data_IF_416248118570
#
_entry.id   IF_416248118570
#
_cell.length_a   1.000
_cell.length_b   1.000
_cell.length_c   1.000
_cell.angle_alpha   90.00
_cell.angle_beta   90.00
_cell.angle_gamma   90.00
#
_symmetry.space_group_name_H-M   'P 1'
#
loop_
_entity.id
_entity.type
_entity.pdbx_description
1 polymer ?
#
# COMPACT_ATOMS: atom_id res chain seq x y z
N UNK A 1 -5.24 4.61 24.03
CA UNK A 1 -4.53 5.67 23.65
C UNK A 1 -4.34 5.24 22.15
N UNK A 2 -4.80 6.33 21.41
CA UNK A 2 -4.18 6.11 19.79
C UNK A 2 -2.82 6.01 19.47
N UNK A 3 -2.87 4.70 18.32
CA UNK A 3 -1.93 4.13 17.91
C UNK A 3 -1.80 4.48 16.57
N UNK A 4 -2.34 5.06 15.78
CA UNK A 4 -2.69 5.68 14.56
C UNK A 4 -1.82 6.92 14.10
N UNK A 5 -1.44 7.33 13.51
CA UNK A 5 -0.11 7.87 12.82
C UNK A 5 -0.26 8.52 11.10
N UNK A 6 0.28 9.46 10.94
CA UNK A 6 0.63 10.07 9.76
C UNK A 6 1.97 9.44 9.36
N UNK A 7 2.39 8.86 8.49
CA UNK A 7 3.98 8.55 7.97
C UNK A 7 4.19 9.84 6.59
N UNK A 8 4.89 10.22 6.54
CA UNK A 8 5.44 11.09 5.67
C UNK A 8 6.87 10.93 4.97
N UNK A 9 7.49 10.88 3.44
CA UNK A 9 8.26 10.40 3.23
C UNK A 9 8.28 10.59 1.17
N UNK A 10 9.36 9.60 0.95
CA UNK A 10 9.36 9.22 -0.53
C UNK A 10 8.71 8.32 -0.65
N UNK A 11 8.32 7.86 -2.00
CA UNK A 11 8.05 6.48 -2.60
C UNK A 11 9.21 6.67 -4.06
N UNK A 12 10.19 5.78 -4.15
CA UNK A 12 10.95 5.97 -5.49
C UNK A 12 11.04 4.35 -6.34
N UNK A 13 10.77 4.80 -7.36
CA UNK A 13 10.74 3.40 -8.63
C UNK A 13 12.44 3.79 -8.85
N UNK A 14 12.67 2.44 -9.79
CA UNK A 14 13.96 2.46 -10.27
C UNK A 14 14.11 1.36 -10.94
N UNK A 15 14.18 1.55 -12.63
CA UNK A 15 14.33 0.57 -14.01
C UNK A 15 15.55 0.66 -14.43
N UNK A 16 16.35 -0.83 -14.05
CA UNK A 16 17.82 -0.55 -14.60
C UNK A 16 17.58 -1.42 -16.09
N UNK A 17 16.53 -2.33 -16.46
CA UNK A 17 16.41 -2.96 -17.13
C UNK A 17 15.09 -2.91 -17.50
N UNK A 18 15.01 -2.71 -19.39
CA UNK A 18 15.89 -2.83 -20.69
C UNK A 18 15.89 -1.78 -20.41
N UNK A 19 15.10 -0.45 -20.27
CA UNK A 19 15.49 0.76 -20.44
C UNK A 19 15.40 1.26 -19.25
N UNK A 20 16.38 1.98 -18.90
CA UNK A 20 16.84 2.70 -17.34
C UNK A 20 15.13 4.00 -17.20
N UNK A 21 15.05 4.22 -16.51
CA UNK A 21 14.37 5.12 -15.27
C UNK A 21 13.89 5.34 -14.23
N UNK A 22 14.37 6.27 -13.86
CA UNK A 22 13.91 6.48 -12.44
C UNK A 22 13.68 7.56 -11.61
N UNK A 23 12.96 7.77 -10.94
CA UNK A 23 11.85 9.09 -10.10
C UNK A 23 11.80 8.04 -8.73
N UNK A 24 11.31 9.78 -8.14
CA UNK A 24 10.74 9.85 -6.46
C UNK A 24 10.02 10.69 -6.57
N UNK A 25 9.07 10.90 -5.74
CA UNK A 25 7.85 11.85 -5.16
C UNK A 25 7.63 11.40 -3.61
N UNK A 26 7.29 12.71 -3.71
CA UNK A 26 7.09 12.92 -2.28
C UNK A 26 5.51 12.56 -1.78
N UNK A 27 5.16 11.51 -0.56
CA UNK A 27 3.75 11.02 -0.30
C UNK A 27 4.06 11.40 1.07
N UNK A 28 2.29 10.83 1.45
CA UNK A 28 2.22 10.82 2.96
C UNK A 28 1.30 9.52 2.50
N UNK A 29 0.92 8.66 4.09
CA UNK A 29 0.36 7.40 4.08
C UNK A 29 -0.19 7.03 5.48
N UNK A 30 -1.60 7.36 5.47
CA UNK A 30 -2.27 6.78 6.58
C UNK A 30 -1.56 5.17 7.55
N UNK A 31 -1.21 5.26 8.62
CA UNK A 31 -1.14 4.41 9.18
C UNK A 31 -2.15 4.09 10.63
N UNK A 32 -3.36 3.28 10.46
CA UNK A 32 -4.20 3.06 11.08
C UNK A 32 -4.34 2.20 11.92
N UNK A 33 -5.06 2.24 12.82
CA UNK A 33 -5.24 1.26 13.69
C UNK A 33 -6.48 0.26 13.33
N UNK A 34 -6.58 -0.32 12.64
CA UNK A 34 -8.15 -1.18 12.23
C UNK A 34 -9.23 -1.68 13.32
N UNK A 35 -9.11 -0.82 14.46
CA UNK A 35 -9.65 -0.91 15.99
C UNK A 35 -11.31 0.43 15.55
N UNK A 36 -12.45 -0.50 15.54
CA UNK A 36 -13.80 0.64 15.32
C UNK A 36 -13.85 1.94 16.49
N UNK A 37 -13.35 1.84 17.82
CA UNK A 37 -13.35 2.81 18.64
C UNK A 37 -12.11 3.60 18.36
N UNK A 38 -11.05 3.26 17.34
CA UNK A 38 -9.97 4.19 17.52
C UNK A 38 -10.48 5.08 16.29
N UNK A 39 -10.91 4.84 15.13
CA UNK A 39 -11.39 5.32 14.26
C UNK A 39 -12.17 5.88 14.14
N UNK A 40 -13.53 5.86 15.36
CA UNK A 40 -14.24 7.30 15.96
C UNK A 40 -13.94 7.90 16.51
N UNK A 41 -12.93 7.45 17.72
CA UNK A 41 -12.13 8.88 18.16
C UNK A 41 -11.30 9.57 17.19
N UNK A 42 -10.76 9.20 16.23
CA UNK A 42 -9.96 9.98 15.17
C UNK A 42 -11.09 10.44 14.56
N UNK A 43 -12.22 10.44 14.03
CA UNK A 43 -13.45 11.08 13.62
C UNK A 43 -14.07 12.14 14.40
N UNK A 44 -14.05 11.94 15.59
CA UNK A 44 -14.29 12.96 16.50
C UNK A 44 -13.22 14.21 16.57
N UNK A 45 -12.15 14.26 17.04
CA UNK A 45 -11.05 14.72 17.04
C UNK A 45 -10.38 15.55 16.03
N UNK A 46 -10.34 14.94 14.86
CA UNK A 46 -9.92 15.33 13.50
C UNK A 46 -10.31 15.97 12.59
N UNK A 47 -10.08 17.52 12.13
CA UNK A 47 -11.48 18.28 11.68
C UNK A 47 -11.52 17.60 10.13
N UNK A 48 -10.80 17.20 9.38
CA UNK A 48 -10.72 16.92 8.33
C UNK A 48 -10.69 15.05 8.00
N UNK A 49 -11.21 14.27 8.73
CA UNK A 49 -10.97 13.02 8.95
C UNK A 49 -12.15 12.29 9.42
N UNK A 50 -12.60 11.81 8.95
CA UNK A 50 -14.11 10.62 9.26
C UNK A 50 -13.70 9.35 8.54
N UNK A 51 -14.32 8.61 9.64
CA UNK A 51 -14.18 7.18 9.00
C UNK A 51 -16.08 6.99 8.82
N UNK A 52 -16.70 7.47 8.76
CA UNK A 52 -18.20 7.33 9.14
C UNK A 52 -18.94 8.20 7.98
N UNK A 53 -18.68 9.45 8.02
CA UNK A 53 -19.13 10.58 7.43
C UNK A 53 -17.86 11.21 5.92
N UNK A 54 -18.41 11.76 5.36
CA UNK A 54 -18.37 12.71 4.02
C UNK A 54 -16.93 13.65 4.95
N UNK A 55 -16.07 13.68 4.56
CA UNK A 55 -14.55 14.60 5.14
C UNK A 55 -13.41 14.18 3.75
N UNK A 56 -12.64 15.47 4.10
CA UNK A 56 -11.70 15.75 3.23
C UNK A 56 -10.84 14.06 2.86
N UNK A 57 -10.41 13.73 4.01
CA UNK A 57 -9.77 12.80 4.05
C UNK A 57 -10.73 11.43 5.00
N UNK A 58 -11.26 10.27 3.69
CA UNK A 58 -11.82 9.47 4.05
C UNK A 58 -11.78 7.95 4.50
N UNK A 59 -11.45 7.43 5.39
CA UNK A 59 -11.22 6.06 5.19
C UNK A 59 -13.06 5.44 5.29
N UNK A 60 -13.03 4.92 4.36
CA UNK A 60 -14.63 4.31 3.58
C UNK A 60 -14.28 2.80 3.40
N UNK A 61 -14.66 2.05 4.06
CA UNK A 61 -14.81 0.08 4.16
C UNK A 61 -14.90 -0.46 2.76
N UNK A 62 -15.27 0.36 2.10
CA UNK A 62 -15.33 -0.28 0.44
C UNK A 62 -14.69 -0.26 0.22
N UNK A 63 -13.74 0.72 0.16
CA UNK A 63 -12.15 0.86 -0.94
C UNK A 63 -11.23 -0.01 -0.29
N UNK A 64 -11.33 -0.84 0.88
CA UNK A 64 -10.10 -1.70 0.59
C UNK A 64 -10.75 -3.46 0.96
N UNK A 65 -10.47 -4.30 0.88
CA UNK A 65 -9.81 -5.75 1.04
C UNK A 65 -11.61 -6.02 1.50
N UNK A 66 -12.26 -7.15 0.94
CA UNK A 66 -13.15 -7.92 1.09
C UNK A 66 -14.60 -7.40 0.81
N UNK A 67 -15.73 -8.07 1.62
CA UNK A 67 -16.86 -8.01 2.04
C UNK A 67 -17.26 -6.43 2.82
N UNK A 68 -17.57 -5.19 2.65
CA UNK A 68 -17.43 -4.15 3.02
C UNK A 68 -18.62 -4.51 4.50
N UNK A 69 -19.72 -5.59 4.16
CA UNK A 69 -20.19 -5.87 5.42
C UNK A 69 -19.48 -6.40 6.70
N UNK A 70 -18.26 -6.56 6.55
CA UNK A 70 -17.31 -7.60 7.42
C UNK A 70 -16.10 -6.46 7.71
N UNK A 71 -16.09 -5.97 8.88
CA UNK A 71 -14.48 -5.14 9.54
C UNK A 71 -13.61 -5.43 8.91
N UNK A 72 -13.11 -4.17 8.42
CA UNK A 72 -11.28 -4.60 7.57
C UNK A 72 -10.40 -5.58 8.26
N UNK A 73 -10.23 -5.34 9.64
CA UNK A 73 -9.32 -5.90 10.12
C UNK A 73 -9.79 -7.64 10.05
N UNK A 74 -11.25 -7.95 10.28
CA UNK A 74 -11.81 -9.58 10.15
C UNK A 74 -11.23 -9.97 8.70
N UNK A 75 -11.23 -9.25 7.53
CA UNK A 75 -11.28 -9.01 6.05
C UNK A 75 -9.31 -9.69 6.09
N UNK A 76 -9.08 -8.70 6.69
CA UNK A 76 -7.81 -8.73 6.19
C UNK A 76 -6.95 -10.23 7.41
N UNK A 77 -7.39 -10.27 8.51
CA UNK A 77 -6.76 -11.66 8.96
C UNK A 77 -7.39 -12.53 8.54
N UNK A 78 -8.41 -13.02 7.96
CA UNK A 78 -9.07 -13.98 7.10
C UNK A 78 -8.28 -14.11 5.88
N UNK A 79 -8.21 -13.39 5.10
CA UNK A 79 -6.77 -13.07 3.59
C UNK A 79 -5.65 -13.63 4.02
N UNK A 80 -5.00 -13.18 5.30
CA UNK A 80 -3.80 -13.55 5.71
C UNK A 80 -3.78 -14.98 6.47
N UNK A 81 -4.69 -15.45 6.81
CA UNK A 81 -4.89 -16.84 7.25
C UNK A 81 -4.82 -17.67 6.03
N UNK A 82 -5.83 -17.55 5.17
CA UNK A 82 -5.48 -18.06 3.69
C UNK A 82 -4.46 -18.17 3.23
N UNK A 83 -3.50 -17.33 3.33
CA UNK A 83 -2.04 -17.24 3.03
C UNK A 83 -1.25 -17.80 3.41
N UNK A 84 -1.66 -18.17 4.52
CA UNK A 84 -0.60 -18.67 5.41
C UNK A 84 -1.04 -20.14 5.83
N UNK A 85 -1.36 -20.57 5.01
CA UNK A 85 -1.14 -22.26 4.92
C UNK A 85 -2.51 -22.58 5.49
N UNK A 86 -3.39 -21.78 5.57
CA UNK A 86 -4.40 -21.80 6.82
C UNK A 86 -4.14 -22.06 8.30
N UNK A 87 -3.36 -21.58 8.87
CA UNK A 87 -2.65 -21.45 10.07
C UNK A 87 -3.01 -20.27 10.43
N UNK A 88 -4.37 -19.77 11.40
CA UNK A 88 -4.36 -18.83 11.51
C UNK A 88 -4.00 -18.15 12.92
N UNK A 89 -4.25 -16.48 12.45
CA UNK A 89 -3.24 -15.08 12.63
C UNK A 89 -4.22 -14.36 13.36
N UNK A 90 -3.46 -14.27 14.52
CA UNK A 90 -4.55 -13.55 14.98
C UNK A 90 -3.57 -12.24 15.79
N UNK A 91 -4.11 -10.99 16.47
CA UNK A 91 -3.78 -9.78 16.74
C UNK A 91 -4.53 -8.55 16.14
N UNK A 92 -3.52 -7.37 16.41
CA UNK A 92 -3.93 -6.45 16.44
C UNK A 92 -3.20 -5.73 14.77
N UNK A 93 -4.04 -5.26 13.58
CA UNK A 93 -4.01 -5.15 12.43
C UNK A 93 -3.95 -3.78 12.24
N UNK A 94 -2.59 -2.98 11.51
CA UNK A 94 -2.66 -1.74 11.65
C UNK A 94 -2.32 -1.57 9.87
N UNK A 95 -3.59 -0.47 9.07
CA UNK A 95 -3.65 -0.21 7.60
C UNK A 95 -2.53 0.86 7.45
N UNK A 96 -1.29 0.25 6.71
CA UNK A 96 -0.09 1.50 5.87
C UNK A 96 -0.98 1.98 4.71
N UNK A 97 -2.37 2.72 4.26
CA UNK A 97 -2.13 2.81 3.03
C UNK A 97 -2.91 4.79 2.46
N UNK A 98 -3.27 4.81 1.56
CA UNK A 98 -3.80 5.86 0.85
C UNK A 98 -5.34 6.33 1.40
N UNK A 99 -6.43 7.06 1.96
CA UNK A 99 -7.48 7.14 2.07
C UNK A 99 -8.18 8.03 1.36
N UNK A 100 -9.82 8.11 0.65
CA UNK A 100 -10.42 8.69 0.14
C UNK A 100 -10.30 9.95 0.32
N UNK A 101 -9.48 10.70 -0.71
CA UNK A 101 -9.52 12.07 -0.27
C UNK A 101 -10.22 13.11 -1.78
N UNK A 102 -11.07 14.08 -0.60
CA UNK A 102 -12.27 14.81 -1.73
C UNK A 102 -13.26 13.86 -2.49
N UNK A 103 -13.49 12.74 -1.95
CA UNK A 103 -14.48 11.83 -2.38
C UNK A 103 -13.89 10.76 -3.36
N UNK A 104 -12.43 10.99 -3.80
CA UNK A 104 -12.15 9.93 -5.10
C UNK A 104 -10.71 9.21 -4.47
N UNK A 105 -10.69 8.26 -4.74
CA UNK A 105 -10.31 6.90 -4.19
C UNK A 105 -9.33 6.43 -5.36
N UNK A 106 -8.12 6.20 -4.90
CA UNK A 106 -7.37 4.93 -5.72
C UNK A 106 -6.24 5.01 -4.91
N UNK A 107 -5.80 3.63 -4.74
CA UNK A 107 -4.34 2.93 -4.04
C UNK A 107 -3.46 1.94 -5.03
N UNK A 108 -2.13 2.18 -5.16
CA UNK A 108 -1.66 1.25 -6.24
C UNK A 108 -1.46 0.25 -5.19
N UNK A 109 -1.36 0.09 -3.93
CA UNK A 109 -1.33 -0.65 -3.28
C UNK A 109 -1.36 -0.20 -1.31
N UNK A 110 -2.00 -1.09 -1.04
CA UNK A 110 -2.05 -0.63 0.69
C UNK A 110 -1.27 -2.08 1.36
N UNK A 111 -1.07 -1.65 2.34
CA UNK A 111 -0.16 -2.41 3.23
C UNK A 111 -0.69 -2.85 4.91
N UNK A 112 -1.43 -4.10 5.14
CA UNK A 112 -1.75 -4.09 6.63
C UNK A 112 -0.50 -5.22 7.19
N UNK A 113 -0.19 -4.83 8.42
CA UNK A 113 0.56 -5.41 9.04
C UNK A 113 -0.04 -5.33 10.92
N UNK A 114 0.01 -7.23 10.71
CA UNK A 114 -0.34 -7.68 11.57
C UNK A 114 0.91 -7.48 13.14
N UNK A 115 0.18 -7.14 14.44
CA UNK A 115 0.78 -7.26 15.56
C UNK A 115 0.27 -8.62 16.46
N UNK A 116 1.45 -9.10 16.87
CA UNK A 116 1.08 -10.24 18.04
C UNK A 116 1.07 -9.90 18.88
N UNK A 117 0.76 -10.16 20.63
CA UNK A 117 0.36 -10.06 21.66
C UNK A 117 1.46 -9.33 22.19
N UNK A 118 2.71 -10.01 21.96
CA UNK A 118 3.97 -9.40 22.33
C UNK A 118 4.40 -8.06 22.07
N UNK A 119 3.27 -7.62 20.75
CA UNK A 119 3.78 -5.88 20.56
C UNK A 119 4.67 -6.31 18.62
N UNK A 120 5.35 -7.27 18.86
CA UNK A 120 5.89 -7.01 17.62
C UNK A 120 5.13 -7.56 16.20
N UNK A 121 5.91 -7.35 15.41
CA UNK A 121 4.90 -7.45 13.63
C UNK A 121 5.48 -8.54 13.26
N UNK A 122 4.58 -9.15 13.15
CA UNK A 122 5.26 -10.96 12.55
C UNK A 122 4.92 -11.17 10.54
N UNK A 123 3.79 -10.33 10.09
CA UNK A 123 2.97 -10.04 8.90
C UNK A 123 2.99 -9.17 8.18
N UNK A 124 3.24 -9.10 6.92
CA UNK A 124 2.34 -7.93 6.42
C UNK A 124 1.90 -8.75 5.33
N UNK A 125 0.75 -7.66 4.57
CA UNK A 125 -0.15 -8.50 3.75
C UNK A 125 -0.07 -7.27 2.46
N UNK A 126 0.11 -7.06 1.59
CA UNK A 126 0.61 -6.23 0.60
C UNK A 126 -0.85 -6.70 -0.63
N UNK A 127 -2.22 -5.86 -0.32
CA UNK A 127 -2.70 -5.37 -1.26
C UNK A 127 -2.62 -4.47 -2.45
N UNK A 128 -2.16 -4.85 -3.26
CA UNK A 128 -1.85 -4.27 -4.61
C UNK A 128 -2.93 -3.79 -5.85
N UNK A 129 -2.90 -2.91 -6.09
CA UNK A 129 -4.05 -2.59 -7.13
C UNK A 129 -3.24 -1.93 -8.74
N UNK A 130 -3.99 -2.74 -9.83
CA UNK A 130 -3.44 -2.22 -11.21
C UNK A 130 -4.83 -1.34 -11.99
N UNK A 131 -4.10 -0.29 -12.80
CA UNK A 131 -4.87 0.56 -13.54
C UNK A 131 -4.64 0.56 -14.63
N UNK A 132 -5.71 0.19 -15.79
CA UNK A 132 -6.69 0.31 -15.39
C UNK A 132 -8.03 -0.29 -14.88
N UNK A 133 -7.40 -1.91 -15.01
CA UNK A 133 -8.19 -2.67 -14.85
C UNK A 133 -8.91 -2.77 -13.25
N UNK A 134 -8.33 -2.16 -12.45
CA UNK A 134 -9.04 -2.10 -10.77
C UNK A 134 -9.11 -3.40 -10.53
N UNK A 135 -7.89 -4.62 -10.92
CA UNK A 135 -7.80 -5.44 -10.07
C UNK A 135 -7.04 -5.34 -9.43
N UNK A 136 -6.71 -7.06 -7.94
CA UNK A 136 -6.09 -6.87 -6.66
C UNK A 136 -5.41 -7.84 -6.96
N UNK A 137 -4.36 -8.12 -5.88
CA UNK A 137 -3.65 -9.15 -5.81
C UNK A 137 -3.07 -9.32 -4.32
N UNK A 138 -3.02 -9.88 -3.69
CA UNK A 138 -2.02 -10.40 -2.02
C UNK A 138 -0.91 -10.98 -2.16
N UNK A 139 -0.33 -10.93 -1.54
CA UNK A 139 1.10 -11.03 -1.20
C UNK A 139 1.12 -10.86 0.12
N UNK A 140 1.39 -12.14 1.20
CA UNK A 140 1.70 -12.34 2.11
C UNK A 140 3.12 -12.31 2.31
N UNK A 141 3.85 -11.72 3.62
CA UNK A 141 5.20 -11.60 4.04
C UNK A 141 5.53 -11.84 5.13
N UNK A 142 5.85 -12.93 5.67
CA UNK A 142 6.61 -12.90 6.98
C UNK A 142 7.49 -11.87 7.23
N UNK A 143 7.63 -10.99 8.25
CA UNK A 143 8.41 -10.05 8.29
C UNK A 143 9.69 -10.35 9.12
N UNK A 144 10.16 -11.75 9.64
CA UNK A 144 11.26 -12.43 9.99
C UNK A 144 11.87 -12.96 9.08
N UNK A 145 11.48 -13.97 8.07
CA UNK A 145 11.66 -14.34 6.90
C UNK A 145 11.86 -13.53 5.64
N UNK A 146 11.28 -12.79 5.09
CA UNK A 146 10.43 -12.21 4.03
C UNK A 146 11.34 -13.08 2.73
N UNK A 147 10.79 -14.15 2.73
CA UNK A 147 10.83 -14.91 1.33
C UNK A 147 10.39 -14.33 0.43
N UNK A 148 11.43 -15.06 -0.56
CA UNK A 148 11.22 -14.25 -1.94
C UNK A 148 9.90 -14.81 -2.18
N UNK A 149 9.04 -14.00 -3.18
CA UNK A 149 7.84 -14.40 -3.75
C UNK A 149 7.82 -14.49 -5.55
N UNK A 150 6.85 -15.13 -5.77
CA UNK A 150 6.69 -15.39 -7.14
C UNK A 150 6.25 -13.91 -7.65
N UNK A 151 6.24 -13.43 -8.84
CA UNK A 151 5.72 -12.69 -9.66
C UNK A 151 4.41 -12.72 -10.13
N UNK A 152 3.40 -13.20 -9.10
CA UNK A 152 1.64 -13.41 -9.62
C UNK A 152 0.95 -12.45 -10.34
N UNK A 153 1.59 -11.04 -10.74
CA UNK A 153 0.60 -10.13 -10.84
C UNK A 153 0.94 -8.69 -11.70
N UNK A 154 0.15 -8.65 -12.63
CA UNK A 154 0.62 -7.97 -13.52
C UNK A 154 0.04 -6.35 -13.50
N UNK A 155 1.21 -5.57 -12.57
CA UNK A 155 0.69 -4.54 -12.33
C UNK A 155 1.26 -2.98 -13.62
N UNK A 156 2.04 -3.72 -14.12
CA UNK A 156 2.57 -2.74 -14.79
C UNK A 156 3.33 -2.98 -16.42
N UNK A 157 2.61 -2.64 -17.42
CA UNK A 157 2.62 -3.30 -19.11
C UNK A 157 4.14 -3.32 -19.24
N UNK A 158 5.16 -2.77 -18.28
CA UNK A 158 6.53 -2.64 -18.62
C UNK A 158 7.35 -3.22 -18.01
N UNK A 159 6.57 -4.42 -17.10
CA UNK A 159 7.24 -5.42 -16.35
C UNK A 159 6.84 -6.56 -16.79
N UNK A 160 7.79 -7.91 -16.96
CA UNK A 160 7.25 -9.00 -17.27
C UNK A 160 7.01 -9.82 -15.81
N UNK A 161 6.32 -11.04 -16.71
CA UNK A 161 5.49 -11.30 -15.07
C UNK A 161 6.74 -12.88 -14.80
N UNK A 162 7.61 -13.14 -15.37
CA UNK A 162 8.58 -13.87 -15.12
C UNK A 162 9.40 -13.69 -13.77
N UNK A 163 9.20 -13.28 -12.78
CA UNK A 163 9.83 -12.11 -11.65
C UNK A 163 9.67 -12.79 -10.29
N UNK A 164 10.90 -13.29 -9.82
CA UNK A 164 10.48 -12.86 -8.50
C UNK A 164 10.81 -11.64 -7.49
N UNK A 165 10.18 -11.39 -6.75
CA UNK A 165 9.94 -10.18 -5.68
C UNK A 165 10.80 -10.48 -4.20
N UNK A 166 11.92 -9.65 -4.15
CA UNK A 166 13.05 -9.91 -3.49
C UNK A 166 12.29 -8.73 -1.72
N UNK A 167 11.73 -9.26 -1.00
CA UNK A 167 11.17 -7.54 0.11
C UNK A 167 12.12 -7.89 0.77
N UNK A 168 12.60 -5.81 1.01
CA UNK A 168 13.03 -5.51 2.61
C UNK A 168 12.37 -4.72 2.89
N UNK A 169 12.19 -5.67 4.34
CA UNK A 169 11.01 -4.04 5.41
C UNK A 169 11.69 -4.41 6.59
N UNK A 170 11.65 -2.64 6.95
CA UNK A 170 11.74 -2.63 8.57
C UNK A 170 10.84 -2.84 9.10
N UNK A 171 10.95 -3.26 10.15
CA UNK A 171 9.53 -3.52 11.27
C UNK A 171 9.27 -1.95 11.74
N UNK A 172 7.79 -1.34 11.88
CA UNK A 172 7.43 -0.49 11.98
C UNK A 172 7.63 0.35 13.19
N UNK A 173 8.43 2.11 13.17
CA UNK A 173 8.45 2.46 14.30
C UNK A 173 8.55 3.96 14.10
N UNK A 174 9.58 4.61 14.59
CA UNK A 174 9.63 6.22 14.15
C UNK A 174 9.79 6.46 12.55
N UNK A 175 10.60 5.21 12.15
CA UNK A 175 11.06 4.83 10.40
C UNK A 175 10.33 3.41 9.83
N UNK A 176 10.10 4.03 8.90
CA UNK A 176 9.25 2.41 8.24
C UNK A 176 10.14 2.30 6.79
N UNK A 177 10.69 1.65 6.41
CA UNK A 177 11.49 1.64 4.88
C UNK A 177 10.34 0.20 4.37
N UNK A 178 10.20 0.20 3.39
CA UNK A 178 10.06 -1.03 2.26
C UNK A 178 10.19 -0.51 0.80
N UNK A 179 10.93 -1.84 0.58
CA UNK A 179 11.36 -2.15 -1.07
C UNK A 179 11.13 -3.32 -1.21
N UNK A 180 10.70 -3.13 -2.35
CA UNK A 180 10.56 -5.07 -2.91
C UNK A 180 11.52 -4.71 -4.50
N UNK A 181 12.37 -5.38 -5.11
CA UNK A 181 13.07 -5.93 -5.98
C UNK A 181 12.67 -7.13 -6.87
N UNK A 182 12.41 -6.67 -8.27
CA UNK A 182 12.26 -7.64 -9.42
C UNK A 182 13.61 -8.14 -9.77
N UNK A 183 13.67 -9.36 -9.50
CA UNK A 183 14.51 -10.01 -9.77
C UNK A 183 14.43 -11.14 -10.92
N UNK A 184 15.41 -11.59 -11.91
CA UNK A 184 14.92 -12.58 -13.03
C UNK A 184 16.77 -13.50 -12.84
N UNK A 185 17.35 -13.02 -13.59
CA UNK A 185 18.60 -13.28 -13.36
C UNK A 185 19.78 -11.70 -12.16
N UNK A 186 19.59 -10.37 -12.35
CA UNK A 186 19.67 -9.62 -12.01
C UNK A 186 18.71 -9.25 -11.43
N UNK A 187 18.69 -7.77 -10.56
CA UNK A 187 18.27 -7.10 -10.37
C UNK A 187 17.51 -6.29 -11.59
N UNK A 188 16.58 -5.87 -11.91
CA UNK A 188 15.37 -5.19 -13.54
C UNK A 188 15.12 -4.00 -12.72
N UNK A 189 14.08 -3.90 -11.57
CA UNK A 189 13.34 -3.19 -11.07
C UNK A 189 13.28 -3.05 -9.42
N UNK A 190 13.19 -1.93 -8.79
CA UNK A 190 13.49 -1.72 -7.52
C UNK A 190 12.29 -0.25 -7.43
N UNK A 191 11.26 -0.54 -6.23
CA UNK A 191 10.41 0.04 -5.61
C UNK A 191 10.50 0.39 -3.97
N UNK A 192 10.13 1.43 -3.72
CA UNK A 192 10.14 1.28 -2.15
C UNK A 192 9.93 2.80 -2.15
N UNK A 193 9.28 2.88 -0.28
CA UNK A 193 8.64 3.77 0.62
C UNK A 193 9.83 3.96 1.52
N UNK A 194 10.41 5.53 1.86
CA UNK A 194 11.14 5.20 3.08
C UNK A 194 9.91 6.80 3.88
N UNK A 195 9.92 6.55 5.03
CA UNK A 195 8.52 7.08 5.59
C UNK A 195 9.68 6.93 7.00
N UNK A 196 9.20 8.50 7.50
CA UNK A 196 9.17 8.68 9.09
C UNK A 196 7.84 8.96 9.61
N UNK A 197 7.17 8.31 10.80
CA UNK A 197 5.87 8.47 11.62
C UNK A 197 5.92 9.97 12.13
N UNK A 198 5.04 10.77 12.12
CA UNK A 198 4.03 11.42 12.94
C UNK A 198 3.06 10.99 13.72
N UNK A 199 2.54 11.72 14.85
CA UNK A 199 1.67 11.65 15.57
C UNK A 199 0.10 11.81 14.41
N UNK A 200 -0.76 11.57 14.33
CA UNK A 200 -2.13 11.90 13.39
C UNK A 200 -2.75 12.53 14.62
N UNK A 201 -2.55 14.06 14.32
CA UNK A 201 -3.60 15.09 14.96
C UNK A 201 -3.48 16.27 13.68
N UNK A 202 -4.42 17.22 14.26
CA UNK A 202 -5.42 18.08 13.40
C UNK A 202 -3.90 19.18 12.61
N UNK A 203 -2.88 19.04 13.64
CA UNK A 203 -1.39 19.78 12.69
C UNK A 203 -0.70 19.68 11.89
N UNK A 204 -0.42 18.40 12.10
CA UNK A 204 0.13 16.97 11.04
C UNK A 204 -0.79 16.73 9.70
N UNK A 205 -2.24 16.55 9.83
CA UNK A 205 -2.85 16.41 9.08
C UNK A 205 -2.90 17.43 8.18
N UNK A 206 -2.91 18.81 8.67
CA UNK A 206 -3.20 19.91 8.15
C UNK A 206 -1.88 20.00 7.22
N UNK A 207 -1.03 20.41 7.59
CA UNK A 207 0.42 20.32 6.89
C UNK A 207 0.85 19.14 5.88
N UNK A 208 0.05 17.95 5.77
CA UNK A 208 0.04 17.18 4.93
C UNK A 208 -0.54 17.85 3.73
N UNK A 209 -2.18 18.09 3.78
CA UNK A 209 -3.08 18.28 2.91
C UNK A 209 -2.67 19.84 2.26
N UNK A 210 -2.00 20.46 3.15
CA UNK A 210 -0.84 21.99 2.81
C UNK A 210 0.08 21.57 1.34
N UNK A 211 0.37 20.35 1.61
CA UNK A 211 1.75 19.91 0.89
C UNK A 211 1.68 18.87 -0.07
N UNK A 212 0.46 18.30 -0.20
CA UNK A 212 -0.03 17.49 -1.00
C UNK A 212 -1.37 17.50 -1.09
N UNK A 213 -2.37 18.37 -1.59
CA UNK A 213 -4.00 18.42 -1.08
C UNK A 213 -4.79 17.21 -1.78
N UNK A 214 -3.74 16.35 -2.53
CA UNK A 214 -4.91 15.35 -3.16
C UNK A 214 -3.71 14.13 -3.31
N UNK A 215 -3.12 13.27 -2.71
CA UNK A 215 -2.62 12.01 -3.46
C UNK A 215 -2.83 11.43 -3.81
N UNK A 216 -4.33 10.97 -3.71
CA UNK A 216 -4.99 10.44 -4.90
C UNK A 216 -4.74 10.94 -6.34
N UNK A 217 -4.91 12.13 -6.53
CA UNK A 217 -4.74 12.63 -8.16
C UNK A 217 -3.72 12.73 -8.54
N UNK A 218 -2.63 13.19 -7.27
CA UNK A 218 -1.32 13.51 -7.65
C UNK A 218 -0.78 11.88 -7.68
N UNK A 219 -0.73 10.57 -7.68
CA UNK A 219 -0.72 9.13 -7.95
C UNK A 219 -1.06 8.96 -9.42
N UNK A 220 -2.38 9.01 -9.55
CA UNK A 220 -3.07 8.77 -10.61
C UNK A 220 -2.01 9.58 -12.08
N UNK A 221 -2.20 10.81 -11.79
CA UNK A 221 -1.34 11.57 -12.72
C UNK A 221 0.18 11.26 -12.73
N UNK A 222 0.80 10.83 -11.43
CA UNK A 222 2.30 10.38 -11.89
C UNK A 222 2.30 9.18 -12.48
N UNK A 223 1.44 8.18 -12.24
CA UNK A 223 1.03 6.84 -13.44
C UNK A 223 1.18 7.08 -14.77
N UNK A 224 -0.10 7.97 -14.66
CA UNK A 224 -0.21 7.99 -16.36
C UNK A 224 1.41 9.26 -17.02
N UNK A 225 1.79 9.80 -16.68
CA UNK A 225 2.74 10.55 -16.36
C UNK A 225 4.16 9.76 -16.35
N UNK A 226 4.40 8.85 -16.10
CA UNK A 226 5.32 7.97 -16.04
C UNK A 226 5.37 7.23 -17.17
N UNK A 227 4.11 6.22 -17.25
CA UNK A 227 3.50 5.48 -18.45
C UNK A 227 3.96 6.31 -19.61
N UNK A 228 3.74 7.65 -20.05
CA UNK A 228 3.86 7.97 -21.40
C UNK A 228 5.46 8.20 -21.23
N UNK A 229 6.33 8.78 -20.32
CA UNK A 229 7.24 8.88 -20.79
C UNK A 229 8.25 7.50 -20.77
N UNK A 230 7.66 6.82 -20.50
CA UNK A 230 8.56 4.86 -21.31
C UNK A 230 7.50 4.87 -21.99
N UNK A 231 6.70 5.27 -22.68
CA UNK A 231 6.23 4.90 -24.82
C UNK A 231 7.06 5.59 -25.36
N UNK A 232 7.29 7.25 -24.99
CA UNK A 232 8.29 7.73 -25.21
C UNK A 232 9.71 7.15 -25.49
N UNK A 233 10.07 6.66 -24.73
CA UNK A 233 11.36 6.12 -24.46
C UNK A 233 11.47 4.36 -25.28
N UNK A 234 10.67 4.00 -26.02
CA UNK A 234 10.10 2.78 -26.76
C UNK A 234 10.19 1.56 -25.53
N UNK A 235 9.96 1.77 -24.56
CA UNK A 235 9.92 0.54 -23.52
C UNK A 235 8.95 -0.41 -24.13
N UNK A 236 9.66 -1.93 -23.77
CA UNK A 236 9.04 -2.80 -24.59
C UNK A 236 7.88 -2.98 -23.44
N UNK A 237 6.22 -3.14 -24.33
CA UNK A 237 5.22 -3.51 -23.63
C UNK A 237 4.60 -5.11 -24.22
N UNK A 238 4.14 -5.32 -22.33
CA UNK A 238 3.99 -6.82 -22.20
C UNK A 238 2.42 -6.77 -22.13
N UNK A 239 1.76 -7.38 -22.93
CA UNK A 239 -0.19 -7.24 -23.07
C UNK A 239 -0.40 -7.82 -21.49
N UNK A 240 -1.45 -7.20 -20.74
CA UNK A 240 -1.93 -8.02 -19.90
C UNK A 240 -2.52 -9.34 -20.36
N UNK A 241 -1.98 -10.23 -19.21
CA UNK A 241 -2.52 -11.86 -19.29
C UNK A 241 -4.16 -11.72 -19.02
N UNK A 242 -4.48 -12.54 -20.17
CA UNK A 242 -6.02 -12.92 -20.16
C UNK A 242 -6.45 -13.23 -18.87
N UNK A 243 -7.62 -12.85 -18.08
CA UNK A 243 -7.75 -13.06 -16.69
C UNK A 243 -8.03 -14.39 -15.81
N UNK A 244 -6.45 -14.69 -15.36
CA UNK A 244 -6.79 -15.81 -14.66
C UNK A 244 -7.68 -15.92 -13.72
N UNK A 245 -9.24 -15.82 -12.99
CA UNK A 245 -9.82 -15.67 -11.96
C UNK A 245 -9.21 -16.19 -10.86
N UNK A 246 -8.60 -15.68 -10.17
CA UNK A 246 -8.27 -15.37 -9.24
C UNK A 246 -9.79 -14.79 -7.86
N UNK A 247 -11.05 -15.44 -7.33
CA UNK A 247 -11.60 -14.91 -6.74
C UNK A 247 -11.24 -14.76 -4.77
#
# INVERSE_FOLDING_TARGET
MIESAIYKGKVYHQRFKPTQHKFDYDIYLFWLKLESDELNELSDTLKYFSAHSKARVRFKREDYLGDASIPLKQAVLQRMTELNDGKALSGDVFMLGQLRMWGLYFSPVNFYYLRNAEGKYTHMLAEVSNTPWNERHHYLVNLDSQADTPKAFHVSPFNPMDMTYKWSISQPSSRLSLAMDCVREDKEFSAGINLTKFTLDNANLSAALKRIPSMTIKTVAGIYWHALKLLLKRTPLYTHPEKSQEQ
#
